data_IF_444043293213
#
_entry.id   IF_444043293213
#
_cell.length_a   1.000
_cell.length_b   1.000
_cell.length_c   1.000
_cell.angle_alpha   90.00
_cell.angle_beta   90.00
_cell.angle_gamma   90.00
#
_symmetry.space_group_name_H-M   'P 1'
#
loop_
_entity.id
_entity.type
_entity.pdbx_description
1 polymer ?
#
# COMPACT_ATOMS: atom_id res chain seq x y z
N UNK A 1 62.29 17.76 8.61
CA UNK A 1 61.42 16.75 8.71
C UNK A 1 60.41 17.08 9.02
N UNK A 2 59.27 16.90 8.12
CA UNK A 2 57.95 17.32 8.31
C UNK A 2 57.08 15.98 8.75
N UNK A 3 56.49 16.18 9.58
CA UNK A 3 55.89 14.77 9.89
C UNK A 3 54.14 15.09 9.04
N UNK A 4 54.00 14.49 8.58
CA UNK A 4 52.88 14.82 7.82
C UNK A 4 51.41 13.67 8.55
N UNK A 5 50.47 14.71 9.21
CA UNK A 5 49.62 14.00 10.10
C UNK A 5 48.19 13.58 9.08
N UNK A 6 48.58 11.93 8.63
CA UNK A 6 47.39 11.22 7.86
C UNK A 6 45.96 11.22 9.24
N UNK A 7 45.13 12.11 8.57
CA UNK A 7 43.84 11.98 8.74
C UNK A 7 42.86 10.76 8.35
N UNK A 8 42.48 9.35 9.16
CA UNK A 8 41.44 8.96 8.77
C UNK A 8 40.26 9.62 8.08
N UNK A 9 39.79 9.44 6.96
CA UNK A 9 38.50 9.61 6.46
C UNK A 9 37.28 8.80 7.46
N UNK A 10 36.68 9.48 8.01
CA UNK A 10 35.52 9.00 8.42
C UNK A 10 34.56 9.11 7.61
N UNK A 11 34.10 7.99 6.54
CA UNK A 11 33.18 7.38 6.17
C UNK A 11 32.00 7.38 7.20
N UNK A 12 31.16 8.02 6.60
CA UNK A 12 29.92 7.91 7.26
C UNK A 12 29.27 7.01 6.81
N UNK A 13 28.85 6.10 7.72
CA UNK A 13 28.07 4.85 6.72
C UNK A 13 26.54 5.53 6.92
N UNK A 14 26.43 6.13 5.44
CA UNK A 14 24.87 5.43 5.55
C UNK A 14 24.06 4.86 5.61
N UNK A 15 23.05 4.20 6.67
CA UNK A 15 22.60 3.35 6.83
C UNK A 15 21.55 3.10 5.39
N UNK A 16 22.05 2.67 4.27
CA UNK A 16 21.42 2.12 3.21
C UNK A 16 20.13 0.91 3.79
N UNK A 17 18.99 1.31 3.94
CA UNK A 17 17.84 0.55 4.08
C UNK A 17 18.30 -0.80 2.95
N UNK A 18 18.84 -1.65 3.36
CA UNK A 18 19.17 -2.99 2.21
C UNK A 18 17.66 -2.86 0.91
N UNK A 19 18.70 -3.24 -0.41
CA UNK A 19 16.93 -3.15 -1.22
C UNK A 19 17.10 -4.47 -1.38
N UNK A 20 15.52 -4.94 -0.45
CA UNK A 20 15.03 -5.68 -0.26
C UNK A 20 14.28 -6.76 -1.49
N UNK A 21 15.08 -7.62 -1.75
CA UNK A 21 14.63 -8.51 -3.17
C UNK A 21 13.21 -8.96 -2.72
N UNK A 22 12.46 -9.72 -3.27
CA UNK A 22 11.40 -10.04 -3.32
C UNK A 22 10.89 -11.41 -2.36
N UNK A 23 11.69 -11.79 -2.11
CA UNK A 23 11.57 -13.24 -1.26
C UNK A 23 11.70 -12.55 0.51
N UNK A 24 12.88 -11.40 0.70
CA UNK A 24 12.53 -10.84 1.48
C UNK A 24 11.54 -9.71 2.14
N UNK A 25 10.70 -9.23 0.70
CA UNK A 25 9.65 -8.36 1.28
C UNK A 25 8.60 -9.38 1.18
N UNK A 26 7.95 -10.82 0.71
CA UNK A 26 7.22 -11.78 0.82
C UNK A 26 7.47 -11.96 2.32
N UNK A 27 8.50 -12.38 2.77
CA UNK A 27 9.23 -12.90 4.25
C UNK A 27 8.13 -12.16 5.14
N UNK A 28 8.34 -10.55 5.08
CA UNK A 28 8.41 -9.53 6.08
C UNK A 28 6.60 -9.63 5.66
N UNK A 29 6.20 -9.27 4.96
CA UNK A 29 4.84 -9.45 4.66
C UNK A 29 4.15 -10.42 5.42
N UNK A 30 4.32 -11.72 4.89
CA UNK A 30 4.02 -12.86 5.39
C UNK A 30 4.30 -12.74 7.29
N UNK A 31 4.92 -12.59 7.64
CA UNK A 31 4.85 -12.34 8.95
C UNK A 31 4.11 -10.83 9.57
N UNK A 32 3.91 -9.69 9.18
CA UNK A 32 3.17 -8.37 9.16
C UNK A 32 1.46 -8.94 9.19
N UNK A 33 0.71 -10.39 8.34
CA UNK A 33 -0.11 -10.78 8.68
C UNK A 33 0.08 -11.83 9.62
N UNK A 34 0.58 -12.38 9.90
CA UNK A 34 0.60 -13.21 10.95
C UNK A 34 0.13 -12.28 12.35
N UNK A 35 0.64 -11.00 12.60
CA UNK A 35 0.22 -10.45 13.94
C UNK A 35 -0.95 -9.55 13.64
N UNK A 36 -1.89 -9.67 12.33
CA UNK A 36 -2.96 -8.68 11.75
C UNK A 36 -4.41 -9.47 12.53
N UNK A 37 -4.74 -9.36 13.40
CA UNK A 37 -6.12 -10.31 13.95
C UNK A 37 -7.00 -10.54 12.53
N UNK A 38 -6.99 -9.58 11.75
CA UNK A 38 -8.13 -10.11 10.54
C UNK A 38 -7.47 -10.81 9.25
N UNK A 39 -5.88 -10.87 8.87
CA UNK A 39 -5.32 -11.29 7.83
C UNK A 39 -4.31 -12.95 8.08
N UNK A 40 -4.33 -12.71 9.47
CA UNK A 40 -3.62 -13.91 10.54
C UNK A 40 -4.74 -15.49 9.91
N UNK A 41 -6.14 -15.39 9.75
CA UNK A 41 -7.01 -16.02 8.97
C UNK A 41 -6.93 -16.26 7.69
N UNK A 42 -6.73 -15.69 7.06
CA UNK A 42 -5.78 -15.92 5.38
C UNK A 42 -5.44 -17.48 5.38
N UNK A 43 -5.67 -18.01 4.37
CA UNK A 43 -5.15 -19.17 3.77
C UNK A 43 -3.93 -19.19 3.07
N UNK A 44 -3.29 -19.82 2.95
CA UNK A 44 -1.78 -19.70 2.16
C UNK A 44 -1.86 -19.10 0.84
N UNK A 45 -3.27 -19.94 -0.38
CA UNK A 45 -3.76 -19.49 -1.17
C UNK A 45 -4.25 -18.05 -1.47
N UNK A 46 -4.45 -17.38 -0.76
CA UNK A 46 -5.19 -16.06 -0.41
C UNK A 46 -3.84 -15.25 -0.36
N UNK A 47 -2.86 -15.17 0.38
CA UNK A 47 -1.61 -14.81 0.41
C UNK A 47 -0.81 -14.49 -1.01
N UNK A 48 -1.10 -16.08 -1.82
CA UNK A 48 -0.30 -15.60 -3.11
C UNK A 48 -1.29 -15.18 -4.01
N UNK A 49 -2.59 -14.81 -4.32
CA UNK A 49 -3.12 -13.81 -4.91
C UNK A 49 -3.09 -12.39 -4.35
N UNK A 50 -3.22 -12.28 -3.64
CA UNK A 50 -2.93 -10.43 -2.37
C UNK A 50 -1.61 -10.39 -2.18
N UNK A 51 -0.84 -11.06 -1.83
CA UNK A 51 0.56 -10.00 -1.98
C UNK A 51 1.57 -10.57 -2.80
N UNK A 52 1.37 -12.20 -3.64
CA UNK A 52 2.79 -11.88 -4.80
C UNK A 52 2.44 -11.45 -5.93
N UNK A 53 1.48 -10.42 -6.37
CA UNK A 53 1.28 -9.69 -7.60
C UNK A 53 2.01 -8.48 -7.12
N UNK A 54 1.18 -7.82 -6.32
CA UNK A 54 1.75 -6.10 -5.37
C UNK A 54 3.49 -6.59 -5.38
N UNK A 55 3.89 -7.36 -4.55
CA UNK A 55 5.27 -7.48 -4.13
C UNK A 55 6.19 -7.33 -5.62
N UNK A 56 5.68 -8.26 -6.65
CA UNK A 56 6.27 -8.37 -8.35
C UNK A 56 6.85 -6.96 -9.02
N UNK A 57 5.30 -6.38 -8.83
CA UNK A 57 5.08 -5.35 -9.31
C UNK A 57 5.85 -3.92 -8.92
N UNK A 58 5.97 -3.79 -7.83
CA UNK A 58 6.68 -3.07 -6.44
C UNK A 58 5.67 -1.78 -6.09
N UNK A 59 4.54 -2.84 -6.43
CA UNK A 59 3.16 -1.61 -5.90
C UNK A 59 2.58 -2.16 -4.29
N UNK A 60 4.20 -1.90 -3.33
CA UNK A 60 3.94 -2.31 -2.07
C UNK A 60 5.10 -1.12 -0.86
N UNK A 61 4.84 -0.57 -0.32
CA UNK A 61 5.36 0.16 0.93
C UNK A 61 5.63 -0.37 2.24
N UNK A 62 6.92 -0.93 2.52
CA UNK A 62 7.35 -1.34 4.09
C UNK A 62 7.42 -0.32 4.74
N UNK A 63 6.89 -0.46 6.53
CA UNK A 63 7.77 0.95 7.45
C UNK A 63 8.08 0.23 8.08
N UNK A 64 9.49 0.51 9.11
CA UNK A 64 10.38 0.31 9.93
C UNK A 64 10.20 1.00 11.27
N UNK A 65 10.97 0.13 11.95
CA UNK A 65 10.92 1.26 13.58
C UNK A 65 12.23 1.45 13.46
N UNK A 66 12.86 2.39 14.34
CA UNK A 66 13.97 2.48 14.46
C UNK A 66 15.20 1.64 14.29
N UNK A 67 15.30 0.32 15.18
CA UNK A 67 15.53 -0.32 15.28
C UNK A 67 15.70 -1.21 13.76
N UNK A 68 15.20 -0.71 12.72
CA UNK A 68 14.80 -1.61 11.15
C UNK A 68 14.02 -2.50 11.26
N UNK A 69 13.12 -2.88 12.37
CA UNK A 69 12.01 -3.66 11.84
C UNK A 69 11.31 -3.69 11.44
N UNK A 70 10.63 -4.48 10.53
CA UNK A 70 9.11 -4.35 9.53
C UNK A 70 7.70 -3.73 10.51
N UNK A 71 7.47 -2.69 10.60
CA UNK A 71 5.90 -2.97 11.39
C UNK A 71 5.07 -2.55 11.00
N UNK A 72 4.86 -2.45 9.53
CA UNK A 72 3.53 -2.17 8.82
C UNK A 72 3.94 -2.35 7.24
N UNK A 73 2.87 -2.33 6.04
CA UNK A 73 2.97 -2.55 5.15
C UNK A 73 1.53 -1.94 4.57
N UNK A 74 1.78 -1.78 2.89
CA UNK A 74 0.59 -1.20 2.35
C UNK A 74 0.91 -2.05 0.97
N UNK A 75 -0.29 -2.20 0.35
CA UNK A 75 -0.03 -2.75 -1.41
C UNK A 75 -1.21 -1.91 -2.03
N UNK A 76 -1.05 -1.42 -3.62
CA UNK A 76 -1.69 -1.46 -3.87
C UNK A 76 -1.61 -1.69 -5.40
N UNK A 77 -2.84 -1.31 -6.38
CA UNK A 77 -3.12 -1.68 -7.61
C UNK A 77 -3.23 -0.45 -8.53
N UNK A 78 -3.10 -0.51 -9.55
CA UNK A 78 -4.14 0.61 -10.75
C UNK A 78 -4.59 -0.02 -11.47
N UNK A 79 -5.72 -0.19 -11.20
CA UNK A 79 -7.33 -0.90 -12.13
C UNK A 79 -7.83 0.05 -12.89
N UNK A 80 -8.82 -0.71 -13.91
CA UNK A 80 -9.84 -0.12 -14.75
C UNK A 80 -10.95 0.15 -13.84
N UNK A 81 -11.58 0.67 -14.63
CA UNK A 81 -13.23 0.92 -14.29
C UNK A 81 -14.49 -0.17 -13.84
N UNK A 82 -13.81 -1.07 -15.23
CA UNK A 82 -14.90 -2.74 -15.06
C UNK A 82 -13.95 -3.23 -13.85
N UNK A 83 -12.81 -3.40 -13.75
CA UNK A 83 -12.16 -4.12 -12.35
C UNK A 83 -12.66 -3.87 -11.42
N UNK A 84 -13.14 -2.14 -10.84
CA UNK A 84 -13.40 -1.85 -9.52
C UNK A 84 -14.57 -2.22 -9.47
N UNK A 85 -15.69 -2.21 -11.01
CA UNK A 85 -16.96 -2.85 -10.48
C UNK A 85 -17.22 -3.95 -10.71
N UNK A 86 -16.46 -4.85 -10.82
CA UNK A 86 -16.13 -6.28 -10.72
C UNK A 86 -15.63 -6.66 -8.93
N UNK A 87 -15.41 -5.67 -8.40
CA UNK A 87 -14.72 -5.86 -7.19
C UNK A 87 -16.11 -5.63 -6.14
N UNK A 88 -16.51 -3.78 -6.31
CA UNK A 88 -17.37 -3.93 -5.48
C UNK A 88 -19.01 -4.06 -5.28
N UNK A 89 -19.52 -4.85 -7.06
CA UNK A 89 -20.57 -4.84 -6.99
C UNK A 89 -20.90 -6.35 -7.53
N UNK A 90 -19.83 -7.11 -7.21
CA UNK A 90 -19.88 -8.50 -8.16
C UNK A 90 -19.17 -9.59 -7.43
N UNK A 91 -18.69 -9.29 -6.33
CA UNK A 91 -17.67 -9.70 -5.17
C UNK A 91 -16.49 -10.62 -5.41
N UNK A 92 -16.23 -10.06 -6.75
CA UNK A 92 -15.12 -11.05 -7.48
C UNK A 92 -13.81 -10.32 -6.92
N UNK A 93 -12.74 -11.62 -7.11
CA UNK A 93 -10.95 -11.39 -6.50
C UNK A 93 -10.55 -11.06 -8.06
N UNK A 94 -9.60 -9.95 -7.51
CA UNK A 94 -8.61 -9.95 -8.55
C UNK A 94 -8.14 -11.16 -8.83
N UNK A 95 -7.54 -11.08 -10.73
CA UNK A 95 -6.88 -11.62 -10.97
C UNK A 95 -5.00 -11.01 -11.40
N UNK A 96 -4.24 -11.97 -11.97
CA UNK A 96 -3.28 -11.27 -12.00
C UNK A 96 -3.12 -10.14 -12.69
N UNK A 97 -3.61 -10.29 -14.23
CA UNK A 97 -3.67 -8.96 -15.12
C UNK A 97 -4.39 -7.82 -14.69
N UNK A 98 -5.62 -7.86 -13.91
CA UNK A 98 -6.05 -6.99 -12.79
C UNK A 98 -5.16 -5.77 -12.52
N UNK A 99 -3.81 -6.29 -11.42
CA UNK A 99 -2.86 -5.38 -10.64
C UNK A 99 -2.45 -4.06 -11.31
N UNK A 100 -2.20 -4.43 -12.23
CA UNK A 100 -1.57 -2.74 -13.49
C UNK A 100 -2.40 -2.41 -15.19
N UNK A 101 -3.82 -2.63 -14.71
CA UNK A 101 -4.82 -3.16 -15.73
C UNK A 101 -4.96 -1.30 -16.14
N UNK A 102 -5.30 -0.33 -15.59
CA UNK A 102 -5.46 1.12 -15.58
C UNK A 102 -4.86 1.97 -14.59
N UNK A 103 -5.95 3.03 -14.66
CA UNK A 103 -5.41 4.61 -13.84
C UNK A 103 -6.28 4.65 -12.37
N UNK A 104 -6.99 4.00 -11.97
CA UNK A 104 -7.50 3.62 -10.88
C UNK A 104 -6.39 3.32 -9.67
N UNK A 105 -6.17 4.60 -8.46
CA UNK A 105 -5.49 3.75 -7.85
C UNK A 105 -6.84 3.09 -6.75
N UNK A 106 -6.48 2.03 -5.93
CA UNK A 106 -6.81 1.17 -5.22
C UNK A 106 -5.75 0.88 -4.45
N UNK A 107 -6.16 1.61 -2.88
CA UNK A 107 -4.77 0.64 -1.89
C UNK A 107 -5.56 -0.75 -1.39
N UNK A 108 -5.25 -1.57 -1.37
CA UNK A 108 -5.54 -3.07 -1.51
C UNK A 108 -5.69 -3.43 0.23
N UNK A 109 -4.16 -3.52 0.79
CA UNK A 109 -4.14 -3.78 2.07
C UNK A 109 -3.34 -2.69 2.93
N UNK A 110 -3.93 -2.81 4.13
CA UNK A 110 -3.15 -2.04 5.43
C UNK A 110 -3.07 -2.91 6.74
N UNK A 111 -1.91 -3.60 6.25
CA UNK A 111 -1.16 -4.18 7.43
C UNK A 111 -0.58 -3.24 8.54
N UNK A 112 -0.50 -3.12 9.47
CA UNK A 112 -0.42 -2.17 10.52
C UNK A 112 -0.43 -2.51 11.86
N UNK A 113 -0.22 -4.02 12.40
CA UNK A 113 -0.88 -4.60 13.95
C UNK A 113 -0.36 -3.97 14.87
N UNK A 114 0.89 -3.10 15.10
CA UNK A 114 1.46 -2.14 15.73
C UNK A 114 0.77 -1.03 15.44
N UNK A 115 -0.89 -0.77 15.22
CA UNK A 115 -0.83 0.98 15.56
C UNK A 115 -0.58 1.90 14.99
N UNK A 116 0.44 1.72 14.07
CA UNK A 116 0.64 3.00 13.18
C UNK A 116 0.44 3.29 12.04
N UNK A 117 -1.10 3.11 12.06
CA UNK A 117 -1.70 3.56 11.15
C UNK A 117 -2.74 5.04 10.64
N UNK A 118 -2.16 5.74 11.31
CA UNK A 118 -2.19 6.86 11.48
C UNK A 118 -1.48 7.84 10.54
N UNK A 119 0.56 7.39 10.87
CA UNK A 119 1.74 7.95 10.54
C UNK A 119 1.32 7.37 8.66
N UNK A 120 1.00 6.07 8.57
CA UNK A 120 0.52 5.86 7.24
C UNK A 120 0.14 6.77 6.32
N UNK A 121 -1.10 6.41 7.06
CA UNK A 121 -2.13 7.26 6.18
C UNK A 121 -1.74 9.01 5.90
N UNK A 122 -1.12 9.35 6.89
CA UNK A 122 -0.42 10.82 6.64
C UNK A 122 1.18 10.67 6.21
N UNK A 123 1.78 9.75 5.71
CA UNK A 123 2.63 9.27 4.62
C UNK A 123 2.41 9.03 3.09
N UNK A 124 0.94 8.23 3.30
CA UNK A 124 0.21 8.20 2.07
C UNK A 124 -0.13 9.53 0.89
N UNK A 125 -0.96 10.14 1.90
CA UNK A 125 -1.54 10.82 1.56
C UNK A 125 -0.46 12.52 1.09
N UNK A 126 0.70 12.16 1.55
CA UNK A 126 1.87 13.32 1.23
C UNK A 126 2.62 12.94 0.34
N UNK A 127 2.66 11.45 -0.41
CA UNK A 127 3.23 10.89 -1.47
C UNK A 127 2.65 11.23 -2.64
N UNK A 128 3.39 11.78 -3.62
CA UNK A 128 2.79 11.66 -5.40
C UNK A 128 2.44 10.80 -5.45
N UNK A 129 1.38 10.51 -6.20
CA UNK A 129 0.41 9.82 -6.82
C UNK A 129 0.46 10.08 -8.34
N UNK A 130 0.39 8.89 -9.11
CA UNK A 130 0.01 8.81 -10.46
C UNK A 130 -1.94 9.34 -11.20
N UNK A 131 -2.52 9.36 -9.82
CA UNK A 131 -3.69 9.71 -10.07
C UNK A 131 -4.38 11.05 -9.06
N UNK A 132 -4.97 11.68 -9.48
CA UNK A 132 -6.00 12.36 -8.10
C UNK A 132 -6.51 12.05 -7.39
N UNK A 133 -7.05 11.14 -7.55
CA UNK A 133 -7.84 10.08 -6.45
C UNK A 133 -7.40 8.42 -6.66
N UNK A 134 -7.37 8.24 -4.84
CA UNK A 134 -7.32 6.58 -5.11
C UNK A 134 -8.31 6.33 -4.09
N UNK A 135 -8.65 5.23 -3.69
CA UNK A 135 -9.91 4.26 -3.12
C UNK A 135 -9.04 3.18 -2.06
N UNK A 136 -10.23 2.91 -1.47
CA UNK A 136 -10.29 1.49 -0.69
C UNK A 136 -11.24 0.83 -0.38
N UNK A 137 -11.31 -0.42 -0.34
CA UNK A 137 -12.49 -1.24 0.08
C UNK A 137 -12.10 -1.83 1.58
N UNK A 138 -13.31 -1.51 1.84
CA UNK A 138 -13.80 -2.13 3.74
C UNK A 138 -14.58 -3.00 3.24
N UNK A 139 -14.29 -4.21 3.19
CA UNK A 139 -15.04 -5.32 3.29
C UNK A 139 -16.01 -5.87 5.39
N UNK A 140 -16.77 -6.38 4.83
CA UNK A 140 -17.15 -7.34 6.05
C UNK A 140 -17.10 -8.64 5.83
N UNK A 141 -17.23 -9.49 7.20
CA UNK A 141 -16.65 -10.87 7.18
C UNK A 141 -16.93 -11.85 6.59
N UNK A 142 -18.17 -11.73 5.63
CA UNK A 142 -18.87 -12.64 4.40
C UNK A 142 -17.88 -12.00 2.88
N UNK A 143 -16.74 -11.16 3.30
CA UNK A 143 -16.14 -10.59 1.98
C UNK A 143 -16.98 -9.46 1.13
N UNK A 144 -18.05 -9.34 1.24
CA UNK A 144 -18.74 -7.80 1.01
C UNK A 144 -18.14 -6.65 0.99
N UNK A 145 -18.32 -6.03 0.21
CA UNK A 145 -17.56 -4.85 0.23
C UNK A 145 -18.76 -3.76 0.86
N UNK A 146 -18.45 -3.42 2.24
CA UNK A 146 -19.18 -2.65 3.10
C UNK A 146 -19.18 -1.06 2.96
N UNK A 147 -17.85 -0.90 2.60
CA UNK A 147 -17.87 0.87 2.39
C UNK A 147 -16.61 1.15 1.38
N UNK A 148 -16.82 2.07 0.14
CA UNK A 148 -15.79 2.32 -0.29
C UNK A 148 -15.12 3.91 0.12
N UNK A 149 -13.81 3.86 0.02
CA UNK A 149 -13.28 5.14 1.26
C UNK A 149 -12.26 5.80 -0.20
N UNK A 150 -12.26 6.95 -0.44
CA UNK A 150 -12.04 7.71 -1.05
C UNK A 150 -10.86 8.45 -0.41
N UNK A 151 -10.06 8.81 -1.10
CA UNK A 151 -8.18 9.05 -0.43
C UNK A 151 -8.35 10.81 -1.50
N UNK A 152 -7.79 11.18 -1.00
CA UNK A 152 -7.24 12.79 -1.82
C UNK A 152 -5.55 12.73 -1.59
N UNK A 153 -5.64 13.33 -2.53
CA UNK A 153 -4.10 14.19 -3.08
C UNK A 153 -3.80 14.71 -2.31
N UNK A 154 -3.06 15.69 -1.26
CA UNK A 154 -3.15 16.72 -0.45
C UNK A 154 -2.65 17.89 -1.37
N UNK A 155 -2.29 17.67 -2.48
CA UNK A 155 -2.33 18.80 -3.89
C UNK A 155 -3.45 19.36 -3.85
N UNK A 156 -4.52 18.18 -4.02
CA UNK A 156 -5.80 18.60 -4.85
C UNK A 156 -7.20 19.48 -4.27
N UNK A 157 -6.93 19.17 -2.74
CA UNK A 157 -7.48 20.00 -1.84
C UNK A 157 -8.03 21.47 -1.78
N UNK A 158 -7.42 22.30 -2.57
CA UNK A 158 -7.55 23.66 -2.84
C UNK A 158 -8.29 24.03 -4.12
N UNK A 159 -9.34 22.92 -4.70
CA UNK A 159 -9.48 23.63 -5.99
C UNK A 159 -11.31 22.42 -5.64
N UNK A 160 -12.11 23.65 -5.96
CA UNK A 160 -13.72 22.97 -6.08
C UNK A 160 -14.19 22.12 -6.64
N UNK A 161 -13.34 21.54 -7.61
CA UNK A 161 -13.49 20.55 -8.30
C UNK A 161 -14.02 19.03 -7.94
N UNK A 162 -13.79 19.00 -7.06
CA UNK A 162 -14.16 17.69 -5.63
C UNK A 162 -15.29 17.11 -5.78
N UNK A 163 -16.02 18.42 -5.66
CA UNK A 163 -17.68 18.48 -5.01
C UNK A 163 -18.31 18.04 -6.80
N UNK A 164 -17.68 18.41 -7.46
CA UNK A 164 -18.51 17.81 -8.94
C UNK A 164 -17.88 16.04 -9.47
N UNK A 165 -16.98 15.87 -9.08
CA UNK A 165 -16.26 14.54 -9.37
C UNK A 165 -16.89 13.87 -7.97
N UNK A 166 -17.38 14.19 -7.08
CA UNK A 166 -17.98 13.12 -6.01
C UNK A 166 -19.63 12.75 -6.54
N UNK A 167 -20.66 14.24 -7.47
CA UNK A 167 -21.65 13.63 -8.00
C UNK A 167 -21.44 12.78 -8.85
N UNK A 168 -20.88 12.85 -9.82
CA UNK A 168 -20.20 11.83 -11.42
C UNK A 168 -20.00 10.60 -10.73
N UNK A 169 -19.24 10.34 -9.26
CA UNK A 169 -19.66 8.65 -8.84
C UNK A 169 -20.84 8.56 -7.99
N UNK A 170 -21.85 8.85 -8.34
CA UNK A 170 -23.32 7.63 -7.85
C UNK A 170 -23.30 6.31 -7.56
N UNK A 171 -22.45 5.81 -6.98
CA UNK A 171 -22.54 4.16 -5.99
C UNK A 171 -23.70 4.27 -5.30
N UNK A 172 -24.82 3.61 -6.10
CA UNK A 172 -25.88 3.44 -4.99
C UNK A 172 -25.50 1.84 -4.21
N UNK A 173 -25.46 2.03 -2.81
CA UNK A 173 -25.58 1.17 -2.20
C UNK A 173 -26.92 0.66 -1.57
#
# INVERSE_FOLDING_TARGET
MGQSTHQPDRQESQSRVPELDFYGRLGMATLLLEQSPYHKQWPLYDAELELVPPLHLNQCKFYFDQQQNPVAFVTWSSITEATKDKLVNQGGQMQWDDWNSGDLLLFNDFVAPFGHTPEIVKDLRNSDWPCDIAFSLRRAEDGSVKKVNYWWHKKDYKQNDLAQRRQGLKISV
#
